data_IF_099145419677
#
_entry.id   IF_099145419677
#
_cell.length_a   1.000
_cell.length_b   1.000
_cell.length_c   1.000
_cell.angle_alpha   90.00
_cell.angle_beta   90.00
_cell.angle_gamma   90.00
#
_symmetry.space_group_name_H-M   'P 1'
#
loop_
_entity.id
_entity.type
_entity.pdbx_description
1 polymer ?
#
# COMPACT_ATOMS: atom_id res chain seq x y z
N UNK A 1 -9.46 13.60 9.57
CA UNK A 1 -9.01 15.08 10.31
C UNK A 1 -9.07 16.06 9.37
N UNK A 2 -9.16 17.39 9.61
CA UNK A 2 -9.26 18.40 8.20
C UNK A 2 -8.17 18.50 7.75
N UNK A 3 -7.07 18.11 7.77
CA UNK A 3 -5.77 17.84 6.66
C UNK A 3 -6.22 17.35 5.63
N UNK A 4 -6.69 16.10 5.84
CA UNK A 4 -7.32 15.36 5.17
C UNK A 4 -8.22 15.73 3.85
N UNK A 5 -9.33 16.43 4.27
CA UNK A 5 -10.00 17.31 3.63
C UNK A 5 -9.50 18.07 2.40
N UNK A 6 -9.06 19.34 3.09
CA UNK A 6 -7.78 19.97 2.32
C UNK A 6 -7.29 19.45 1.63
N UNK A 7 -6.42 18.23 1.65
CA UNK A 7 -5.46 17.32 0.21
C UNK A 7 -6.57 17.35 -0.34
N UNK A 8 -7.81 16.07 -0.21
CA UNK A 8 -8.95 15.99 -1.16
C UNK A 8 -9.14 17.04 -2.14
N UNK A 9 -9.39 18.24 -1.65
CA UNK A 9 -9.50 19.45 -2.38
C UNK A 9 -8.51 19.92 -2.89
N UNK A 10 -7.47 19.63 -2.60
CA UNK A 10 -6.25 20.05 -3.76
C UNK A 10 -6.22 19.08 -4.22
N UNK A 11 -6.30 17.92 -4.57
CA UNK A 11 -6.34 16.68 -5.57
C UNK A 11 -7.76 16.77 -6.57
N UNK A 12 -8.69 17.33 -6.22
CA UNK A 12 -9.82 18.13 -6.92
C UNK A 12 -9.69 18.92 -7.99
N UNK A 13 -8.89 19.74 -6.89
CA UNK A 13 -8.02 21.02 -8.29
C UNK A 13 -7.46 20.33 -9.12
N UNK A 14 -6.79 19.57 -8.97
CA UNK A 14 -5.61 19.05 -9.86
C UNK A 14 -5.62 17.96 -10.68
N UNK A 15 -7.19 17.62 -10.60
CA UNK A 15 -7.16 16.63 -11.71
C UNK A 15 -8.35 17.96 -12.49
N UNK A 16 -8.97 18.72 -11.71
CA UNK A 16 -10.22 19.24 -12.82
C UNK A 16 -8.71 20.46 -13.77
N UNK A 17 -8.35 20.75 -13.69
CA UNK A 17 -7.16 21.21 -13.88
C UNK A 17 -6.29 20.53 -15.38
N UNK A 18 -6.44 18.90 -14.82
CA UNK A 18 -5.50 18.32 -15.80
C UNK A 18 -6.51 17.97 -16.82
N UNK A 19 -8.20 17.68 -16.64
CA UNK A 19 -8.97 17.50 -17.36
C UNK A 19 -9.50 18.57 -18.84
N UNK A 20 -9.49 20.08 -17.78
CA UNK A 20 -9.94 20.70 -18.68
C UNK A 20 -8.60 22.00 -18.58
N UNK A 21 -7.89 21.80 -19.46
CA UNK A 21 -6.60 23.17 -19.89
C UNK A 21 -6.76 24.62 -20.14
N UNK A 22 -6.48 25.30 -18.84
CA UNK A 22 -6.82 26.45 -18.97
C UNK A 22 -7.74 27.03 -17.90
N UNK A 23 -8.35 25.94 -17.58
CA UNK A 23 -9.06 26.30 -16.21
C UNK A 23 -8.61 26.86 -15.07
N UNK A 24 -8.73 27.21 -14.09
CA UNK A 24 -8.24 27.26 -13.19
C UNK A 24 -8.76 27.95 -11.80
N UNK A 25 -8.71 26.49 -11.06
CA UNK A 25 -9.70 26.60 -9.54
C UNK A 25 -9.13 27.62 -8.74
N UNK A 26 -9.75 28.56 -7.90
CA UNK A 26 -9.81 28.98 -6.86
C UNK A 26 -9.54 28.62 -5.97
N UNK A 27 -8.91 28.79 -4.82
CA UNK A 27 -8.66 27.80 -3.40
C UNK A 27 -7.36 26.57 -3.44
N UNK A 28 -6.68 26.81 -4.85
CA UNK A 28 -5.09 26.09 -4.22
C UNK A 28 -4.55 26.93 -3.14
N UNK A 29 -4.15 28.13 -3.25
CA UNK A 29 -3.34 28.02 -1.76
C UNK A 29 -3.96 28.17 -0.63
N UNK A 30 -5.45 28.75 -0.65
CA UNK A 30 -6.35 28.52 0.76
C UNK A 30 -5.85 26.75 1.25
N UNK A 31 -6.14 25.94 0.42
CA UNK A 31 -5.99 24.88 0.70
C UNK A 31 -4.62 24.30 1.17
N UNK A 32 -3.67 24.86 0.27
CA UNK A 32 -2.55 24.54 0.68
C UNK A 32 -1.92 25.33 2.21
N UNK A 33 -2.24 26.57 2.27
CA UNK A 33 -2.17 26.81 4.08
C UNK A 33 -2.94 26.20 5.01
N UNK A 34 -3.86 25.98 4.66
CA UNK A 34 -4.67 25.02 5.85
C UNK A 34 -4.24 23.71 6.27
N UNK A 35 -3.69 23.08 5.01
CA UNK A 35 -2.88 21.77 5.09
C UNK A 35 -1.39 21.89 5.86
N UNK A 36 -0.95 22.85 5.92
CA UNK A 36 0.60 23.19 6.52
C UNK A 36 -0.29 24.22 7.95
N UNK A 37 -1.50 24.56 8.21
CA UNK A 37 -1.33 24.38 9.55
C UNK A 37 -2.23 23.29 10.18
N UNK A 38 -2.99 22.96 9.80
CA UNK A 38 -3.68 21.44 10.32
C UNK A 38 -2.50 20.29 10.54
N UNK A 39 -1.38 20.37 9.76
CA UNK A 39 0.19 19.29 10.33
C UNK A 39 0.74 20.47 10.77
N UNK A 40 0.74 21.55 11.18
CA UNK A 40 1.56 21.96 11.98
C UNK A 40 2.06 21.13 13.08
N UNK A 41 3.05 20.92 13.51
CA UNK A 41 3.50 19.90 14.78
C UNK A 41 3.16 18.20 14.64
N UNK A 42 3.33 17.95 13.33
CA UNK A 42 2.86 16.57 12.72
C UNK A 42 4.34 15.87 13.20
N UNK A 43 5.40 16.15 12.92
CA UNK A 43 6.82 15.68 13.34
C UNK A 43 6.93 15.08 14.87
N UNK A 44 6.83 16.37 15.57
CA UNK A 44 6.36 16.13 17.22
C UNK A 44 6.11 15.17 17.30
N UNK A 45 4.33 15.08 17.06
CA UNK A 45 3.43 13.67 17.35
C UNK A 45 4.18 12.47 16.74
N UNK A 46 4.64 12.31 15.93
CA UNK A 46 5.33 11.21 14.96
C UNK A 46 6.10 10.77 15.88
N UNK A 47 7.29 11.78 16.39
CA UNK A 47 8.58 11.47 17.31
C UNK A 47 8.03 11.20 18.30
N UNK A 48 7.19 11.75 18.97
CA UNK A 48 6.40 11.54 20.65
C UNK A 48 5.69 10.02 20.70
N UNK A 49 5.01 9.84 19.45
CA UNK A 49 3.85 8.68 19.57
C UNK A 49 4.82 7.59 18.81
N UNK A 50 6.27 7.78 18.00
CA UNK A 50 6.84 6.26 17.92
C UNK A 50 7.29 5.07 19.16
N UNK A 51 6.70 4.03 18.76
CA UNK A 51 5.96 3.02 19.45
C UNK A 51 7.89 2.46 19.60
N UNK A 52 8.10 2.33 20.68
CA UNK A 52 10.09 1.21 20.79
C UNK A 52 9.93 0.13 20.14
N UNK A 53 11.04 -0.12 19.42
CA UNK A 53 11.25 -1.58 18.00
C UNK A 53 10.82 -2.38 19.10
N UNK A 54 11.20 -2.80 20.11
CA UNK A 54 10.50 -4.17 21.27
C UNK A 54 8.68 -4.39 20.51
N UNK A 55 7.97 -3.43 20.16
CA UNK A 55 6.82 -3.54 19.74
C UNK A 55 6.50 -3.53 18.57
N UNK A 56 7.43 -3.35 17.95
CA UNK A 56 7.39 -3.07 16.21
C UNK A 56 8.41 -4.00 15.50
N UNK A 57 9.07 -4.54 16.13
CA UNK A 57 9.79 -6.09 15.24
C UNK A 57 9.33 -6.94 15.87
N UNK A 58 8.88 -8.27 15.09
CA UNK A 58 8.38 -9.34 15.41
C UNK A 58 9.38 -10.69 15.85
N UNK A 59 9.74 -11.52 16.85
CA UNK A 59 10.55 -12.34 17.26
C UNK A 59 10.29 -13.60 16.05
N UNK A 60 11.24 -14.18 15.62
CA UNK A 60 10.76 -15.59 14.38
C UNK A 60 9.80 -16.38 14.84
N UNK A 61 9.36 -16.58 16.10
CA UNK A 61 8.08 -17.17 16.22
C UNK A 61 6.64 -16.40 15.87
N UNK A 62 6.83 -15.07 16.14
CA UNK A 62 5.91 -13.97 15.60
C UNK A 62 4.58 -14.52 14.07
N UNK A 63 3.95 -15.06 14.13
CA UNK A 63 3.27 -15.09 13.14
C UNK A 63 3.18 -13.95 12.13
N UNK A 64 3.44 -13.47 11.21
CA UNK A 64 3.81 -12.52 10.50
C UNK A 64 2.50 -12.26 9.41
N UNK A 65 2.13 -12.82 8.34
CA UNK A 65 1.28 -13.17 7.70
C UNK A 65 0.21 -14.27 8.36
N UNK A 66 -0.83 -13.86 9.21
CA UNK A 66 -2.07 -14.55 9.76
C UNK A 66 -2.86 -15.60 8.53
N UNK A 67 -2.89 -15.01 7.52
CA UNK A 67 -3.78 -15.81 6.22
C UNK A 67 -2.59 -16.93 5.49
N UNK A 68 -1.94 -17.28 5.39
CA UNK A 68 -1.05 -18.06 5.03
C UNK A 68 -0.16 -18.50 6.51
N UNK A 69 -0.33 -18.46 7.50
CA UNK A 69 0.34 -18.71 8.75
C UNK A 69 1.71 -18.55 8.92
N UNK A 70 2.48 -17.47 7.97
CA UNK A 70 4.08 -17.53 7.69
C UNK A 70 4.12 -16.98 8.90
N UNK A 71 5.43 -17.29 9.62
CA UNK A 71 6.17 -16.39 10.31
C UNK A 71 7.25 -15.61 9.79
N UNK A 72 7.34 -14.40 11.15
CA UNK A 72 8.55 -13.56 10.52
C UNK A 72 10.46 -14.39 10.62
N UNK A 73 10.59 -15.29 11.13
CA UNK A 73 11.63 -16.24 10.95
C UNK A 73 11.69 -16.96 9.50
N UNK A 74 10.39 -17.54 9.19
CA UNK A 74 10.81 -17.79 7.63
C UNK A 74 10.45 -16.79 6.63
N UNK A 75 10.18 -15.42 7.12
CA UNK A 75 10.39 -14.32 6.09
C UNK A 75 11.97 -14.32 6.14
N UNK A 76 12.43 -13.67 7.64
CA UNK A 76 14.01 -13.76 7.15
C UNK A 76 14.80 -14.80 7.04
N UNK A 77 14.50 -15.98 6.83
CA UNK A 77 15.31 -16.92 6.23
C UNK A 77 15.29 -17.04 4.74
N UNK A 78 13.57 -16.78 4.25
CA UNK A 78 14.01 -16.57 2.49
C UNK A 78 14.42 -15.24 2.17
N UNK A 79 14.68 -14.32 2.79
CA UNK A 79 15.59 -13.58 2.91
C UNK A 79 17.28 -13.85 2.41
N UNK A 80 17.51 -14.32 3.83
CA UNK A 80 18.87 -15.19 3.98
C UNK A 80 19.73 -15.97 2.76
N UNK A 81 18.35 -16.72 2.12
CA UNK A 81 18.31 -17.18 0.74
C UNK A 81 18.93 -16.93 -0.60
N UNK A 82 18.42 -15.11 -0.25
CA UNK A 82 18.55 -14.08 -1.39
C UNK A 82 17.19 -13.81 -2.07
N UNK A 83 16.67 -13.76 -0.79
CA UNK A 83 15.07 -13.17 -1.63
C UNK A 83 15.03 -11.52 -1.73
N UNK A 84 15.58 -11.04 -2.83
CA UNK A 84 15.52 -9.51 -2.91
C UNK A 84 14.49 -8.59 -2.91
N UNK A 85 13.34 -9.12 -2.20
CA UNK A 85 12.03 -7.93 -2.37
C UNK A 85 10.85 -9.00 -2.06
N UNK A 86 9.81 -8.47 -1.44
CA UNK A 86 8.57 -8.33 -1.04
C UNK A 86 8.14 -9.67 -2.00
N UNK A 87 8.00 -9.31 -3.19
CA UNK A 87 7.48 -9.97 -4.09
C UNK A 87 8.24 -11.47 -4.49
N UNK A 88 9.28 -11.53 -4.14
CA UNK A 88 10.14 -12.74 -4.18
C UNK A 88 9.84 -13.57 -2.95
N UNK A 89 9.69 -13.32 -1.84
CA UNK A 89 9.59 -13.40 -0.25
C UNK A 89 7.90 -14.11 -0.80
N UNK A 90 6.93 -13.48 -1.31
CA UNK A 90 5.79 -14.03 -1.82
C UNK A 90 5.87 -14.98 -2.56
N UNK A 91 6.58 -15.45 -3.32
CA UNK A 91 6.37 -16.02 -4.38
C UNK A 91 6.79 -17.53 -3.62
N UNK A 92 7.91 -17.19 -2.88
CA UNK A 92 8.18 -18.56 -1.80
C UNK A 92 7.15 -18.84 -0.60
N UNK A 93 7.00 -18.17 -0.02
CA UNK A 93 6.37 -18.38 1.43
C UNK A 93 4.77 -18.01 1.52
N UNK A 94 4.44 -17.91 -0.11
CA UNK A 94 2.82 -17.39 -0.48
C UNK A 94 2.42 -15.96 0.25
N UNK A 95 3.15 -15.51 1.65
CA UNK A 95 2.45 -13.92 1.98
C UNK A 95 1.93 -12.94 1.38
N UNK A 96 1.12 -12.62 1.40
CA UNK A 96 0.21 -11.44 0.59
C UNK A 96 -0.50 -12.14 -0.38
N UNK A 97 -0.68 -13.85 -0.35
CA UNK A 97 -1.89 -14.33 -1.60
C UNK A 97 -3.23 -14.87 -0.96
N UNK A 98 -2.95 -14.51 0.78
CA UNK A 98 -4.52 -14.74 1.21
C UNK A 98 -5.80 -13.70 0.61
N UNK A 99 -7.19 -13.56 1.76
CA UNK A 99 -7.98 -13.05 1.31
C UNK A 99 -7.75 -11.59 1.45
N UNK A 100 -6.58 -11.41 2.42
CA UNK A 100 -6.18 -9.89 2.50
C UNK A 100 -5.23 -9.05 1.83
N UNK A 101 -4.77 -10.03 1.01
CA UNK A 101 -4.55 -9.45 -0.17
C UNK A 101 -2.56 -8.13 0.06
N UNK A 102 -2.02 -9.24 1.36
CA UNK A 102 -1.43 -8.54 1.85
C UNK A 102 -1.31 -6.84 2.64
N UNK A 103 -2.17 -6.54 2.64
CA UNK A 103 -2.89 -5.75 3.70
C UNK A 103 -3.04 -5.50 4.88
N UNK A 104 -2.75 -6.98 5.49
CA UNK A 104 -2.22 -6.63 7.16
C UNK A 104 -0.53 -6.74 7.08
N UNK A 105 -0.31 -8.11 6.01
CA UNK A 105 1.43 -8.67 6.58
C UNK A 105 2.42 -7.75 5.16
N UNK A 106 2.01 -6.84 5.00
CA UNK A 106 2.85 -6.25 3.57
C UNK A 106 4.11 -5.28 4.07
N UNK A 107 3.68 -4.27 5.13
CA UNK A 107 4.36 -3.79 5.81
C UNK A 107 5.34 -4.27 6.29
N UNK A 108 4.93 -5.12 7.21
CA UNK A 108 6.07 -5.81 8.10
C UNK A 108 6.89 -6.93 7.08
N UNK A 109 6.56 -7.30 5.75
CA UNK A 109 7.57 -7.59 5.03
C UNK A 109 8.27 -6.95 4.27
N UNK A 110 7.82 -5.78 4.02
CA UNK A 110 8.73 -4.94 3.16
C UNK A 110 10.23 -4.51 4.51
N UNK A 111 9.54 -4.32 5.47
CA UNK A 111 10.04 -3.71 7.12
C UNK A 111 11.53 -4.87 7.24
N UNK A 112 11.44 -6.34 7.17
CA UNK A 112 11.81 -7.19 7.48
C UNK A 112 13.19 -7.57 6.30
N UNK A 113 12.31 -7.23 5.36
CA UNK A 113 13.20 -7.90 3.80
C UNK A 113 14.61 -6.50 3.86
N UNK A 114 14.18 -5.02 4.15
CA UNK A 114 14.99 -3.76 4.32
C UNK A 114 15.70 -4.00 5.34
N UNK A 115 15.45 -4.83 6.53
CA UNK A 115 16.13 -4.40 7.96
C UNK A 115 17.35 -5.40 7.52
N UNK A 116 16.56 -7.23 6.78
CA UNK A 116 17.87 -7.54 6.56
C UNK A 116 18.88 -7.90 5.48
N UNK A 117 18.74 -7.00 4.03
CA UNK A 117 19.14 -6.50 3.35
C UNK A 117 19.97 -4.94 3.84
N UNK A 118 19.97 -4.69 4.63
CA UNK A 118 20.28 -3.15 5.51
C UNK A 118 20.22 -2.17 4.34
N UNK A 119 18.98 -2.14 4.01
CA UNK A 119 18.38 -0.84 2.77
C UNK A 119 17.12 -0.41 3.53
N UNK A 120 17.04 1.36 3.09
CA UNK A 120 15.94 1.67 3.27
C UNK A 120 14.52 0.79 3.11
N UNK A 121 13.50 0.61 3.98
CA UNK A 121 12.08 0.05 3.30
C UNK A 121 11.63 0.60 2.18
N UNK A 122 11.95 2.34 1.54
CA UNK A 122 11.48 2.47 -0.03
C UNK A 122 12.35 1.32 -0.81
N UNK A 123 13.29 1.58 -0.57
CA UNK A 123 13.97 0.26 -1.81
C UNK A 123 13.68 -1.11 -1.92
N UNK A 124 13.36 -1.62 -0.82
CA UNK A 124 12.81 -3.20 -0.82
C UNK A 124 11.72 -3.41 -1.24
N UNK A 125 10.82 -1.89 -1.69
CA UNK A 125 10.04 -1.98 -2.55
C UNK A 125 8.29 -3.14 -1.90
N UNK A 126 7.55 -2.78 -2.60
CA UNK A 126 6.34 -3.64 -1.79
C UNK A 126 5.44 -4.77 -2.92
N UNK A 127 4.65 -5.16 -1.87
CA UNK A 127 3.55 -6.38 -3.14
C UNK A 127 2.94 -5.52 -4.17
N UNK A 128 3.08 -6.00 -5.45
CA UNK A 128 2.37 -5.28 -6.08
C UNK A 128 1.28 -5.74 -6.23
N UNK A 129 0.41 -4.46 -6.04
CA UNK A 129 -1.21 -4.48 -6.32
C UNK A 129 -1.81 -5.04 -7.77
N UNK A 130 -2.81 -6.03 -7.31
CA UNK A 130 -3.63 -6.23 -9.09
C UNK A 130 -4.98 -6.41 -8.61
N UNK A 131 -5.84 -5.84 -9.69
CA UNK A 131 -7.54 -6.10 -9.98
C UNK A 131 -7.31 -7.77 -9.48
N UNK A 132 -8.37 -7.98 -8.51
CA UNK A 132 -9.14 -6.60 -8.06
C UNK A 132 -8.98 -6.17 -7.01
N UNK A 133 -8.78 -4.71 -6.37
CA UNK A 133 -8.70 -4.53 -5.13
C UNK A 133 -9.09 -4.82 -4.05
N UNK A 134 -10.43 -5.53 -4.08
CA UNK A 134 -10.88 -6.07 -2.53
C UNK A 134 -11.57 -7.48 -3.96
N UNK A 135 -11.41 -8.80 -2.71
CA UNK A 135 -12.28 -9.77 -3.48
C UNK A 135 -13.66 -9.74 -3.72
N UNK A 136 -14.12 -9.75 -5.05
CA UNK A 136 -14.96 -9.93 -5.92
C UNK A 136 -16.06 -11.12 -6.26
N UNK A 137 -17.11 -11.52 -6.25
CA UNK A 137 -17.76 -13.01 -6.66
C UNK A 137 -17.35 -13.22 -8.04
N UNK A 138 -17.34 -13.94 -8.49
CA UNK A 138 -17.63 -14.48 -9.74
C UNK A 138 -18.96 -13.86 -10.66
N UNK A 139 -19.60 -13.96 -9.50
CA UNK A 139 -20.84 -13.52 -10.34
C UNK A 139 -21.24 -11.97 -10.69
N UNK A 140 -20.64 -11.28 -9.29
CA UNK A 140 -20.36 -9.91 -9.72
C UNK A 140 -20.06 -9.21 -11.17
N UNK A 141 -18.70 -10.10 -11.31
CA UNK A 141 -17.70 -9.76 -12.62
C UNK A 141 -19.09 -10.50 -14.09
N UNK A 142 -19.15 -11.55 -13.74
CA UNK A 142 -20.38 -12.10 -14.87
C UNK A 142 -21.52 -11.29 -15.18
N UNK A 143 -21.80 -10.29 -13.73
CA UNK A 143 -23.33 -9.75 -14.33
C UNK A 143 -22.75 -8.05 -15.21
N UNK A 144 -21.37 -7.46 -14.95
CA UNK A 144 -20.82 -6.64 -15.12
C UNK A 144 -21.42 -6.42 -16.58
N UNK A 145 -21.83 -5.17 -16.82
CA UNK A 145 -22.28 -4.67 -18.72
C UNK A 145 -20.97 -5.00 -19.44
N UNK A 146 -21.17 -5.89 -20.50
CA UNK A 146 -19.97 -5.82 -21.39
C UNK A 146 -20.33 -5.50 -22.33
N UNK A 147 -19.88 -4.61 -23.12
CA UNK A 147 -20.06 -4.40 -24.91
C UNK A 147 -19.46 -4.95 -25.84
N UNK A 148 -19.33 -5.11 -27.53
CA UNK A 148 -19.52 -5.99 -28.30
C UNK A 148 -18.15 -5.94 -27.99
N UNK A 149 -17.01 -4.91 -28.50
CA UNK A 149 -16.22 -4.70 -28.12
C UNK A 149 -15.12 -5.63 -27.15
N UNK A 150 -15.37 -5.95 -25.71
CA UNK A 150 -15.24 -6.41 -24.75
C UNK A 150 -15.05 -8.15 -25.06
N UNK A 151 -16.13 -8.38 -25.64
CA UNK A 151 -16.33 -10.02 -26.26
C UNK A 151 -15.22 -10.27 -27.71
N UNK A 152 -15.21 -9.30 -28.10
CA UNK A 152 -14.01 -9.20 -29.86
C UNK A 152 -12.61 -9.49 -28.99
N UNK A 153 -12.60 -8.62 -28.12
CA UNK A 153 -11.06 -9.06 -27.67
C UNK A 153 -10.95 -10.03 -26.66
N UNK A 154 -11.45 -11.20 -26.37
CA UNK A 154 -11.36 -12.12 -25.91
C UNK A 154 -11.86 -13.28 -26.76
N UNK A 155 -12.82 -13.41 -27.76
CA UNK A 155 -12.92 -14.32 -28.58
C UNK A 155 -12.39 -14.23 -29.83
N UNK A 156 -11.36 -15.31 -30.27
CA UNK A 156 -10.33 -15.20 -31.17
C UNK A 156 -11.05 -16.03 -32.28
#
# INVERSE_FOLDING_TARGET
GQAAAWRGVLAAIAVVESIQPGKRLRHATLARTAISQFTRGRRFFDTLYKPALGFRVPSDDTIACRCEEVTAGEIRAAVDEGCAGPNQVKAFLRCGMGPCQGRLCGLTVTEIVAQRRGIPPAEAGHFTARFPAKPVTLGEIAALPYGQAAIDAVVR
#
